data_IF_366048779758
#
_entry.id   IF_366048779758
#
_cell.length_a   1.000
_cell.length_b   1.000
_cell.length_c   1.000
_cell.angle_alpha   90.00
_cell.angle_beta   90.00
_cell.angle_gamma   90.00
#
_symmetry.space_group_name_H-M   'P 1'
#
loop_
_entity.id
_entity.type
_entity.pdbx_description
1 polymer ?
#
# COMPACT_ATOMS: atom_id res chain seq x y z
N UNK A 1 -19.29 -5.66 40.07
CA UNK A 1 -20.54 -5.46 39.45
C UNK A 1 -19.80 -6.56 38.10
N UNK A 2 -20.88 -7.56 37.81
CA UNK A 2 -20.80 -8.64 36.45
C UNK A 2 -20.66 -7.38 35.43
N UNK A 3 -19.45 -7.61 34.50
CA UNK A 3 -19.42 -6.57 33.40
C UNK A 3 -20.57 -7.35 32.31
N UNK A 4 -21.70 -6.37 31.69
CA UNK A 4 -22.58 -6.44 30.63
C UNK A 4 -21.95 -7.28 29.45
N UNK A 5 -22.05 -7.69 28.46
CA UNK A 5 -21.79 -8.45 27.10
C UNK A 5 -21.95 -6.92 26.65
N UNK A 6 -21.49 -6.34 25.75
CA UNK A 6 -21.59 -5.68 24.90
C UNK A 6 -21.28 -5.99 23.00
N UNK A 7 -20.67 -6.40 22.87
CA UNK A 7 -20.02 -7.31 21.69
C UNK A 7 -19.05 -8.59 22.11
N UNK A 8 -19.00 -9.51 21.38
CA UNK A 8 -18.35 -10.78 21.80
C UNK A 8 -17.47 -10.57 19.51
N UNK A 9 -16.40 -11.21 19.66
CA UNK A 9 -15.68 -11.54 17.76
C UNK A 9 -14.74 -12.57 18.11
N UNK A 10 -15.05 -13.58 17.23
CA UNK A 10 -14.52 -14.42 17.11
C UNK A 10 -13.14 -14.24 15.40
N UNK A 11 -12.00 -14.23 15.77
CA UNK A 11 -11.13 -13.90 14.64
C UNK A 11 -10.57 -15.66 14.08
N UNK A 12 -10.12 -16.01 12.64
CA UNK A 12 -9.89 -17.20 12.10
C UNK A 12 -8.81 -17.10 11.91
N UNK A 13 -8.06 -18.38 11.64
CA UNK A 13 -6.76 -18.51 11.25
C UNK A 13 -5.72 -17.22 10.77
N UNK A 14 -6.43 -17.15 9.75
CA UNK A 14 -5.81 -15.22 9.00
C UNK A 14 -6.05 -13.96 9.75
N UNK A 15 -6.13 -14.49 10.85
CA UNK A 15 -6.58 -13.16 11.65
C UNK A 15 -7.99 -11.72 11.06
N UNK A 16 -8.39 -13.05 10.69
CA UNK A 16 -10.08 -11.96 10.18
C UNK A 16 -11.27 -12.11 10.78
N UNK A 17 -11.68 -11.48 11.53
CA UNK A 17 -13.00 -11.39 11.63
C UNK A 17 -13.99 -12.01 11.20
N UNK A 18 -13.75 -13.73 11.61
CA UNK A 18 -15.22 -14.58 11.16
C UNK A 18 -16.68 -14.21 11.78
N UNK A 19 -16.81 -13.99 13.01
CA UNK A 19 -18.05 -14.06 13.47
C UNK A 19 -18.27 -12.43 14.52
N UNK A 20 -19.04 -12.29 14.98
CA UNK A 20 -19.74 -11.39 16.07
C UNK A 20 -20.71 -11.42 16.32
N UNK A 21 -21.02 -11.32 18.09
CA UNK A 21 -22.18 -11.36 18.32
C UNK A 21 -22.61 -10.63 19.20
N UNK A 22 -23.52 -9.80 19.96
CA UNK A 22 -24.11 -8.89 20.89
C UNK A 22 -24.79 -9.30 22.07
N UNK A 23 -24.72 -8.93 23.13
CA UNK A 23 -25.76 -9.17 24.53
C UNK A 23 -27.07 -9.62 24.15
N UNK A 24 -27.63 -8.94 23.09
CA UNK A 24 -29.12 -9.56 23.13
C UNK A 24 -29.37 -10.78 22.42
N UNK A 25 -27.97 -11.45 22.05
CA UNK A 25 -28.24 -12.82 20.77
C UNK A 25 -28.20 -12.29 20.02
N UNK A 26 -28.16 -11.77 19.09
CA UNK A 26 -27.62 -11.19 17.20
C UNK A 26 -26.10 -11.70 17.13
N UNK A 27 -26.50 -12.21 16.19
CA UNK A 27 -25.24 -13.22 15.15
C UNK A 27 -24.83 -12.33 14.00
N UNK A 28 -23.28 -12.71 13.44
CA UNK A 28 -23.25 -11.88 12.41
C UNK A 28 -21.99 -12.63 11.74
N UNK A 29 -21.70 -13.56 10.35
CA UNK A 29 -20.87 -13.77 10.13
C UNK A 29 -20.23 -12.89 9.26
N UNK A 30 -18.88 -13.54 8.76
CA UNK A 30 -18.28 -12.66 7.69
C UNK A 30 -17.84 -13.66 6.79
N UNK A 31 -17.53 -13.30 5.50
CA UNK A 31 -16.88 -14.12 4.07
C UNK A 31 -15.67 -13.71 3.93
N UNK A 32 -14.58 -13.89 3.63
CA UNK A 32 -13.79 -13.90 2.78
C UNK A 32 -13.34 -14.70 1.70
N UNK A 33 -12.63 -14.35 0.73
CA UNK A 33 -11.95 -14.33 -0.34
C UNK A 33 -10.58 -15.30 -0.37
N UNK A 34 -10.19 -15.95 -1.42
CA UNK A 34 -8.32 -16.31 -0.79
C UNK A 34 -7.23 -15.31 -1.20
N UNK A 35 -8.05 -14.04 -1.24
CA UNK A 35 -6.74 -12.75 -0.49
C UNK A 35 -7.03 -12.18 0.38
N UNK A 36 -7.93 -12.38 1.04
CA UNK A 36 -8.52 -12.05 2.75
C UNK A 36 -9.38 -11.02 2.24
N UNK A 37 -10.07 -10.39 0.98
CA UNK A 37 -11.30 -9.52 1.01
C UNK A 37 -12.65 -9.81 1.41
N UNK A 38 -13.16 -9.44 2.18
CA UNK A 38 -14.55 -9.66 2.26
C UNK A 38 -15.17 -9.54 1.49
N UNK A 39 -15.56 -10.86 1.01
CA UNK A 39 -17.02 -11.06 0.20
C UNK A 39 -18.44 -11.27 0.32
N UNK A 40 -18.45 -10.95 1.75
CA UNK A 40 -20.23 -10.98 2.26
C UNK A 40 -20.12 -11.32 3.83
N UNK A 41 -21.34 -10.92 3.93
CA UNK A 41 -21.93 -11.08 5.81
C UNK A 41 -23.27 -11.54 5.86
N UNK A 42 -23.43 -11.89 7.22
CA UNK A 42 -24.67 -12.69 7.30
C UNK A 42 -25.26 -12.41 8.63
N UNK A 43 -25.86 -11.23 8.60
CA UNK A 43 -26.82 -10.44 10.39
C UNK A 43 -28.14 -11.31 10.41
N UNK A 44 -27.91 -12.18 11.47
CA UNK A 44 -29.39 -12.46 12.00
C UNK A 44 -30.00 -13.82 10.66
N UNK A 45 -29.19 -14.57 10.06
CA UNK A 45 -29.52 -14.99 9.05
C UNK A 45 -29.87 -14.14 7.22
N UNK A 46 -29.49 -12.67 7.50
CA UNK A 46 -30.18 -12.00 6.54
C UNK A 46 -28.94 -11.87 5.61
N UNK A 47 -28.58 -12.53 4.62
CA UNK A 47 -27.48 -12.41 3.89
C UNK A 47 -26.79 -11.42 2.76
N UNK A 48 -26.17 -10.71 2.88
CA UNK A 48 -25.23 -10.26 1.82
C UNK A 48 -24.34 -10.35 0.99
N UNK A 49 -24.51 -10.14 -0.40
CA UNK A 49 -22.91 -10.41 -0.93
C UNK A 49 -22.37 -9.58 -1.27
N UNK A 50 -21.49 -8.81 -2.05
CA UNK A 50 -20.17 -7.86 -2.43
C UNK A 50 -19.77 -8.10 -3.73
N UNK A 51 -20.10 -7.84 -4.52
CA UNK A 51 -19.21 -7.10 -5.72
C UNK A 51 -18.15 -6.13 -5.20
N UNK A 52 -16.63 -6.63 -5.69
CA UNK A 52 -15.73 -5.97 -5.25
C UNK A 52 -14.91 -5.43 -6.42
N UNK A 53 -14.54 -4.76 -6.71
CA UNK A 53 -13.44 -4.22 -7.19
C UNK A 53 -11.68 -4.63 -7.15
N UNK A 54 -11.47 -5.67 -7.67
CA UNK A 54 -9.95 -6.21 -7.13
C UNK A 54 -8.79 -5.63 -7.79
N UNK A 55 -9.08 -4.80 -8.63
CA UNK A 55 -7.64 -3.86 -8.89
C UNK A 55 -7.83 -2.68 -7.52
N UNK A 56 -8.53 -3.04 -6.81
CA UNK A 56 -8.08 -1.89 -5.63
C UNK A 56 -8.18 -2.75 -4.02
N UNK A 57 -6.90 -2.47 -3.53
CA UNK A 57 -7.11 -2.93 -2.18
C UNK A 57 -7.90 -2.47 -1.13
N UNK A 58 -8.78 -1.12 -0.90
CA UNK A 58 -9.62 -0.23 -0.55
C UNK A 58 -10.58 0.09 -1.20
N UNK A 59 -11.24 0.85 -0.39
CA UNK A 59 -12.26 1.38 -1.32
C UNK A 59 -13.00 0.79 -2.22
N UNK A 60 -13.01 -0.56 -2.40
CA UNK A 60 -13.52 -1.47 -3.55
C UNK A 60 -14.79 -2.07 -3.78
N UNK A 61 -15.71 -1.59 -2.96
CA UNK A 61 -17.20 -2.07 -2.60
C UNK A 61 -18.16 -1.59 -4.10
N UNK A 62 -18.16 -2.58 -4.60
CA UNK A 62 -19.15 -1.85 -6.40
C UNK A 62 -20.47 -2.17 -5.99
N UNK A 63 -20.48 -3.02 -5.49
CA UNK A 63 -22.01 -3.72 -4.72
C UNK A 63 -22.61 -4.04 -3.73
N UNK A 64 -24.02 -4.50 -3.37
CA UNK A 64 -24.66 -5.29 -2.73
C UNK A 64 -25.32 -5.37 -2.93
N UNK A 65 -25.18 -7.22 -2.81
CA UNK A 65 -26.13 -8.21 -3.52
C UNK A 65 -27.13 -8.74 -2.25
N UNK A 66 -28.14 -8.78 -2.21
CA UNK A 66 -29.55 -9.61 -1.08
C UNK A 66 -30.33 -10.78 -1.67
N UNK A 67 -29.49 -11.98 -2.00
CA UNK A 67 -29.81 -12.55 -3.19
C UNK A 67 -29.50 -12.34 -4.32
N UNK A 68 -30.21 -12.88 -5.21
CA UNK A 68 -30.03 -12.30 -6.67
C UNK A 68 -29.84 -10.83 -7.39
N UNK A 69 -30.02 -9.98 -6.33
CA UNK A 69 -31.03 -8.66 -6.41
C UNK A 69 -30.01 -7.75 -5.83
N UNK A 70 -29.44 -7.22 -7.04
CA UNK A 70 -28.33 -5.62 -6.38
C UNK A 70 -29.00 -4.69 -5.87
N UNK A 71 -29.05 -4.76 -4.56
CA UNK A 71 -29.57 -3.98 -3.43
C UNK A 71 -29.11 -2.12 -3.95
N UNK A 72 -27.37 -2.10 -4.05
CA UNK A 72 -26.73 -1.27 -4.12
C UNK A 72 -26.08 -1.02 -4.66
N UNK A 73 -25.57 -0.13 -6.15
CA UNK A 73 -24.51 -0.02 -6.31
C UNK A 73 -23.84 1.34 -6.63
N UNK A 74 -22.38 1.07 -5.84
CA UNK A 74 -21.38 2.73 -5.75
C UNK A 74 -20.49 2.92 -7.00
N UNK A 75 -20.57 4.08 -6.83
CA UNK A 75 -19.38 4.83 -8.26
C UNK A 75 -18.72 5.52 -6.99
N UNK A 76 -17.38 5.18 -7.65
CA UNK A 76 -16.16 5.98 -7.20
C UNK A 76 -15.20 6.51 -7.88
N UNK A 77 -14.84 7.73 -6.94
CA UNK A 77 -13.94 8.70 -8.17
C UNK A 77 -12.74 9.13 -6.54
N UNK A 78 -11.76 8.10 -6.48
CA UNK A 78 -10.87 8.13 -5.57
C UNK A 78 -11.72 7.52 -4.23
N UNK A 79 -12.64 8.15 -3.45
CA UNK A 79 -13.61 7.42 -2.95
C UNK A 79 -15.06 7.35 -3.12
N UNK A 80 -15.92 6.76 -2.58
CA UNK A 80 -17.24 7.08 -2.93
C UNK A 80 -18.26 8.08 -3.58
N UNK A 81 -18.09 8.30 -4.50
CA UNK A 81 -18.86 9.70 -4.98
C UNK A 81 -20.24 9.81 -5.01
N UNK A 82 -20.99 8.41 -6.00
CA UNK A 82 -22.71 8.39 -5.50
C UNK A 82 -22.73 6.69 -5.46
N UNK A 83 -23.90 6.18 -5.09
CA UNK A 83 -24.86 5.45 -4.98
C UNK A 83 -25.94 5.34 -5.69
N UNK A 84 -26.45 4.35 -6.25
CA UNK A 84 -27.64 3.61 -7.00
C UNK A 84 -28.19 2.70 -5.78
N UNK A 85 -29.34 2.88 -5.35
CA UNK A 85 -30.36 2.14 -4.62
C UNK A 85 -31.49 1.93 -5.48
N UNK A 86 -31.26 0.88 -5.37
CA UNK A 86 -33.09 0.00 -5.65
C UNK A 86 -34.00 -0.39 -4.29
N UNK A 87 -34.81 0.87 -4.26
CA UNK A 87 -35.53 1.30 -2.80
C UNK A 87 -36.62 0.24 -2.97
N UNK A 88 -37.12 -0.91 -2.18
CA UNK A 88 -38.36 -1.46 -2.70
C UNK A 88 -39.64 -0.95 -1.24
N UNK A 89 -39.97 0.44 -1.30
CA UNK A 89 -41.05 0.83 0.17
C UNK A 89 -40.28 0.93 1.69
N UNK A 90 -41.13 1.38 2.32
CA UNK A 90 -40.67 1.40 3.69
C UNK A 90 -39.79 0.44 4.45
N UNK A 91 -38.50 1.06 5.02
CA UNK A 91 -38.22 0.01 5.80
C UNK A 91 -38.58 0.07 6.93
N UNK A 92 -38.42 -0.93 8.05
CA UNK A 92 -39.07 -1.00 9.47
C UNK A 92 -38.19 -0.14 10.40
N UNK A 93 -36.92 -0.20 9.85
CA UNK A 93 -35.96 1.34 10.64
C UNK A 93 -35.20 1.84 9.87
N UNK A 94 -34.93 2.79 10.48
CA UNK A 94 -33.73 3.69 9.32
C UNK A 94 -34.94 4.64 8.44
N UNK A 95 -34.04 5.37 7.59
CA UNK A 95 -34.75 6.19 6.71
C UNK A 95 -34.89 5.47 5.20
N UNK A 96 -35.95 5.64 4.48
CA UNK A 96 -36.26 5.79 3.16
C UNK A 96 -35.63 6.43 2.37
N UNK A 97 -35.02 5.02 1.73
CA UNK A 97 -34.14 5.90 0.34
C UNK A 97 -35.59 5.77 -0.65
N UNK A 98 -35.19 7.30 -1.90
CA UNK A 98 -35.58 6.63 -3.26
C UNK A 98 -35.30 5.99 -4.03
N UNK A 99 -35.62 5.62 -4.63
CA UNK A 99 -35.15 4.76 -5.86
C UNK A 99 -33.66 5.73 -7.01
N UNK A 100 -32.67 5.14 -7.38
CA UNK A 100 -31.87 6.02 -8.19
C UNK A 100 -30.29 6.34 -7.59
N UNK A 101 -30.16 7.70 -8.16
CA UNK A 101 -28.73 8.09 -7.82
C UNK A 101 -28.39 8.62 -6.57
N UNK A 102 -27.89 8.63 -5.55
CA UNK A 102 -27.55 9.52 -4.77
C UNK A 102 -26.08 10.18 -3.98
N UNK A 103 -25.57 11.04 -3.72
CA UNK A 103 -24.75 11.43 -3.84
C UNK A 103 -23.98 11.50 -2.61
N UNK A 104 -22.41 11.72 -2.35
CA UNK A 104 -22.16 11.56 -1.28
C UNK A 104 -21.70 13.27 -1.02
N UNK A 105 -21.32 13.83 0.23
CA UNK A 105 -20.81 14.53 0.52
C UNK A 105 -19.90 14.28 1.93
N UNK A 106 -18.70 14.20 1.75
CA UNK A 106 -17.39 13.99 2.60
C UNK A 106 -16.95 14.64 3.26
N UNK A 107 -16.32 14.99 4.11
CA UNK A 107 -14.56 15.44 5.10
C UNK A 107 -13.20 15.22 3.91
N UNK A 108 -12.57 15.40 4.37
CA UNK A 108 -10.90 15.68 4.18
C UNK A 108 -10.61 13.94 4.13
N UNK A 109 -10.95 13.45 4.80
CA UNK A 109 -10.40 12.31 5.36
C UNK A 109 -11.40 10.68 4.74
N UNK A 110 -12.19 11.63 4.09
CA UNK A 110 -13.13 10.81 3.24
C UNK A 110 -14.49 9.92 3.50
N UNK A 111 -14.93 10.61 4.78
CA UNK A 111 -15.75 10.50 5.93
C UNK A 111 -17.48 10.78 5.11
N UNK A 112 -18.24 9.76 5.02
CA UNK A 112 -19.31 10.60 4.72
C UNK A 112 -20.03 11.50 5.62
N UNK A 113 -20.47 13.10 5.31
CA UNK A 113 -20.93 13.73 6.34
C UNK A 113 -22.44 13.38 5.49
N UNK A 114 -22.81 14.11 4.49
CA UNK A 114 -24.32 13.94 4.02
C UNK A 114 -24.43 12.34 2.99
N UNK A 115 -25.58 12.37 2.38
CA UNK A 115 -26.03 11.58 1.34
C UNK A 115 -27.51 11.86 1.33
N UNK A 116 -27.77 12.19 -0.05
CA UNK A 116 -28.47 12.72 -0.54
C UNK A 116 -29.51 11.56 -1.10
N UNK A 117 -31.14 11.69 -1.04
CA UNK A 117 -31.99 10.64 -1.99
C UNK A 117 -32.81 10.02 -1.00
N UNK A 118 -32.62 10.63 0.34
CA UNK A 118 -33.45 10.04 1.65
C UNK A 118 -34.83 10.92 1.44
N UNK A 119 -35.56 10.05 2.25
CA UNK A 119 -37.57 10.68 2.71
C UNK A 119 -37.07 11.66 3.83
N UNK A 120 -37.64 12.53 4.43
CA UNK A 120 -37.38 12.92 6.00
C UNK A 120 -38.08 12.40 7.01
N UNK A 121 -37.16 12.68 7.58
CA UNK A 121 -36.97 11.67 9.25
C UNK A 121 -38.14 12.06 9.80
N UNK A 122 -39.41 11.42 10.04
CA UNK A 122 -40.18 10.99 10.60
C UNK A 122 -40.76 11.85 12.21
N UNK A 123 -39.75 11.84 12.53
CA UNK A 123 -39.16 12.62 13.64
C UNK A 123 -38.62 13.94 13.76
N UNK A 124 -38.72 14.63 12.63
CA UNK A 124 -37.68 16.04 11.70
C UNK A 124 -38.69 17.17 12.69
N UNK A 125 -38.35 17.45 13.65
CA UNK A 125 -39.54 18.83 14.27
C UNK A 125 -39.31 20.18 13.98
N UNK A 126 -37.94 20.01 13.37
CA UNK A 126 -36.84 20.98 12.97
C UNK A 126 -36.56 20.67 11.27
N UNK A 127 -37.07 21.63 10.12
CA UNK A 127 -36.40 21.23 8.86
C UNK A 127 -36.55 20.15 7.91
N UNK A 128 -37.08 19.62 6.97
CA UNK A 128 -37.55 18.88 6.60
C UNK A 128 -36.30 18.79 5.68
N UNK A 129 -35.26 17.74 5.95
CA UNK A 129 -33.92 17.31 5.23
C UNK A 129 -34.35 15.94 4.20
N UNK A 130 -33.90 16.10 3.27
CA UNK A 130 -34.09 14.85 2.07
C UNK A 130 -32.68 14.21 2.12
N UNK A 131 -32.20 14.28 2.89
CA UNK A 131 -30.98 13.38 3.12
C UNK A 131 -30.20 13.10 4.35
N UNK A 132 -29.37 12.07 4.26
CA UNK A 132 -28.94 11.51 5.43
C UNK A 132 -27.44 12.47 6.38
N UNK A 133 -27.51 12.56 7.34
CA UNK A 133 -26.75 13.26 8.17
C UNK A 133 -25.64 12.19 9.19
N UNK A 134 -24.11 12.80 8.93
CA UNK A 134 -23.40 11.79 9.88
C UNK A 134 -22.77 12.88 10.60
N UNK A 135 -22.34 12.78 11.59
CA UNK A 135 -21.01 13.12 12.56
C UNK A 135 -20.33 12.34 12.95
N UNK A 136 -19.00 13.03 13.21
CA UNK A 136 -18.02 11.76 13.76
C UNK A 136 -16.93 12.64 14.67
N UNK A 137 -17.09 11.74 15.76
CA UNK A 137 -15.51 12.70 16.86
C UNK A 137 -14.25 12.16 15.91
N UNK A 138 -13.17 12.72 16.89
CA UNK A 138 -11.97 12.61 15.71
C UNK A 138 -11.93 11.25 16.05
N UNK A 139 -12.02 9.93 16.51
CA UNK A 139 -11.67 8.37 16.12
C UNK A 139 -13.06 8.00 15.39
N UNK A 140 -13.91 8.66 14.65
CA UNK A 140 -14.80 8.05 14.27
C UNK A 140 -16.35 7.46 15.18
N UNK A 141 -16.60 7.69 16.56
CA UNK A 141 -17.25 7.54 17.23
C UNK A 141 -18.44 8.40 16.50
N UNK A 142 -19.80 7.64 16.55
CA UNK A 142 -20.96 8.41 16.47
C UNK A 142 -21.47 9.29 17.45
N UNK A 143 -21.43 10.50 17.24
CA UNK A 143 -22.01 11.78 17.80
C UNK A 143 -23.37 12.23 18.80
N UNK A 144 -24.61 10.51 17.78
CA UNK A 144 -25.89 10.77 18.43
C UNK A 144 -26.03 10.36 19.64
N UNK A 145 -25.34 8.98 20.02
CA UNK A 145 -25.60 8.53 21.60
C UNK A 145 -25.21 9.56 22.23
N UNK A 146 -23.95 10.14 22.02
CA UNK A 146 -23.52 11.40 23.00
C UNK A 146 -24.58 11.74 23.62
N UNK A 147 -24.99 12.39 22.39
CA UNK A 147 -25.97 13.92 22.41
C UNK A 147 -27.42 13.58 23.20
N UNK A 148 -27.93 12.26 22.73
CA UNK A 148 -29.28 11.64 23.28
C UNK A 148 -28.76 11.14 24.93
N UNK A 149 -27.60 10.70 25.20
CA UNK A 149 -27.51 10.59 26.88
C UNK A 149 -27.29 11.97 27.58
N UNK A 150 -27.18 12.47 27.06
CA UNK A 150 -26.98 14.71 27.23
C UNK A 150 -28.37 14.96 27.31
N UNK A 151 -29.45 14.31 26.69
CA UNK A 151 -30.84 14.75 26.40
C UNK A 151 -30.99 16.01 25.66
N UNK A 152 -30.12 16.13 24.33
CA UNK A 152 -30.16 16.27 23.50
C UNK A 152 -30.39 16.44 22.13
N UNK A 153 -30.85 16.56 21.59
CA UNK A 153 -32.44 16.35 20.71
C UNK A 153 -30.96 15.78 19.31
N UNK A 154 -30.44 14.40 18.88
CA UNK A 154 -29.59 13.77 17.91
C UNK A 154 -29.97 13.95 16.50
N UNK A 155 -29.18 14.99 15.72
CA UNK A 155 -29.58 15.39 14.53
C UNK A 155 -28.92 14.81 13.36
N UNK A 156 -28.27 13.23 14.25
CA UNK A 156 -27.93 12.45 13.05
C UNK A 156 -28.61 11.46 12.75
N UNK A 157 -27.73 10.64 11.83
CA UNK A 157 -28.68 9.38 11.07
C UNK A 157 -27.78 8.61 11.66
N UNK A 158 -28.36 7.00 12.09
CA UNK A 158 -27.29 5.80 12.34
C UNK A 158 -26.67 5.59 10.82
N UNK A 159 -25.11 5.00 11.50
CA UNK A 159 -24.00 4.40 11.02
C UNK A 159 -24.36 3.22 10.28
N UNK A 160 -24.21 2.35 9.05
CA UNK A 160 -24.13 1.34 8.25
C UNK A 160 -25.70 0.95 8.43
N UNK A 161 -26.87 1.50 8.55
CA UNK A 161 -27.99 1.13 8.40
C UNK A 161 -28.85 1.34 7.36
N UNK A 162 -28.55 2.71 6.23
CA UNK A 162 -29.21 3.05 5.54
C UNK A 162 -27.91 2.52 4.11
N UNK A 163 -26.58 3.15 4.38
CA UNK A 163 -26.09 2.98 3.44
C UNK A 163 -24.65 2.42 4.62
N UNK A 164 -23.48 1.62 4.00
CA UNK A 164 -22.72 0.70 4.40
C UNK A 164 -21.57 1.95 4.87
N UNK A 165 -20.92 3.08 4.44
CA UNK A 165 -20.05 3.93 4.25
C UNK A 165 -19.50 4.66 5.63
N UNK A 166 -18.34 4.71 6.47
CA UNK A 166 -18.72 5.71 7.62
C UNK A 166 -17.18 6.49 7.29
N UNK A 167 -16.73 6.25 9.02
CA UNK A 167 -15.44 6.55 9.05
C UNK A 167 -14.28 6.53 7.88
N UNK A 168 -13.63 7.48 6.99
CA UNK A 168 -12.59 7.28 6.69
C UNK A 168 -12.56 6.68 5.32
N UNK A 169 -14.39 6.52 5.04
CA UNK A 169 -15.03 5.77 3.82
C UNK A 169 -14.56 4.39 3.94
N UNK A 170 -14.22 3.84 5.07
CA UNK A 170 -14.37 2.24 5.70
C UNK A 170 -16.11 1.93 6.01
N UNK A 171 -16.18 0.77 5.81
CA UNK A 171 -17.69 0.17 5.81
C UNK A 171 -17.87 -0.35 7.45
N UNK A 172 -18.96 0.51 7.59
CA UNK A 172 -19.30 0.42 9.18
C UNK A 172 -20.79 -0.75 9.27
N UNK A 173 -20.18 -1.67 10.21
CA UNK A 173 -20.77 -3.22 10.53
C UNK A 173 -21.75 -2.56 11.56
N UNK A 174 -22.50 -2.98 11.38
CA UNK A 174 -23.98 -2.72 12.31
C UNK A 174 -24.02 -4.03 13.58
N UNK A 175 -23.63 -5.09 12.71
CA UNK A 175 -23.47 -6.45 13.49
C UNK A 175 -22.52 -6.41 14.62
N UNK A 176 -21.44 -6.14 14.34
CA UNK A 176 -19.98 -5.81 15.35
C UNK A 176 -19.81 -4.76 15.42
N UNK A 177 -20.26 -3.77 15.44
CA UNK A 177 -20.33 -2.21 16.32
C UNK A 177 -18.93 -1.80 15.45
N UNK A 178 -18.52 -2.29 14.43
CA UNK A 178 -16.76 -1.73 13.83
C UNK A 178 -17.34 -1.34 12.57
N UNK A 179 -15.84 -0.53 12.24
CA UNK A 179 -15.62 -0.53 10.83
C UNK A 179 -14.59 -1.01 9.79
N UNK A 180 -14.53 -2.05 9.25
CA UNK A 180 -14.27 -3.24 8.56
C UNK A 180 -13.19 -1.83 7.95
N UNK A 181 -11.60 -2.05 7.59
CA UNK A 181 -10.47 -1.27 7.42
C UNK A 181 -9.66 -2.51 6.44
N UNK A 182 -10.53 -2.88 5.45
CA UNK A 182 -9.84 -4.25 4.60
C UNK A 182 -8.28 -5.16 5.88
N UNK A 183 -8.07 -4.80 6.45
CA UNK A 183 -6.79 -5.75 6.80
C UNK A 183 -7.37 -6.21 8.23
N UNK A 184 -8.10 -4.68 9.13
CA UNK A 184 -8.48 -5.63 10.23
C UNK A 184 -9.66 -4.75 10.50
N UNK A 185 -10.17 -4.95 11.83
CA UNK A 185 -11.26 -4.35 11.97
C UNK A 185 -10.90 -2.78 13.10
N UNK A 186 -11.69 -2.15 13.01
CA UNK A 186 -11.26 -0.91 13.77
C UNK A 186 -12.12 -0.37 14.52
N UNK A 187 -11.96 -0.37 15.96
CA UNK A 187 -12.70 -0.02 16.71
C UNK A 187 -12.76 1.47 17.38
N UNK A 188 -13.76 2.77 16.75
CA UNK A 188 -13.61 3.94 17.34
C UNK A 188 -13.92 3.58 18.57
N UNK A 189 -14.62 3.42 19.08
CA UNK A 189 -14.85 3.43 20.88
C UNK A 189 -13.90 3.40 21.93
N UNK A 190 -12.78 2.82 20.77
CA UNK A 190 -11.38 2.81 21.95
C UNK A 190 -10.30 3.10 20.65
N UNK A 191 -10.21 3.35 19.81
CA UNK A 191 -9.59 4.40 19.10
C UNK A 191 -8.52 3.16 18.57
N UNK A 192 -8.36 1.95 18.09
CA UNK A 192 -7.68 0.64 18.03
C UNK A 192 -8.33 0.03 17.81
N UNK A 193 -7.44 -0.88 16.91
CA UNK A 193 -7.60 -2.37 15.99
C UNK A 193 -8.39 -3.32 17.21
N UNK A 194 -9.16 -4.18 16.09
CA UNK A 194 -9.53 -5.13 17.08
C UNK A 194 -8.71 -6.54 17.03
N UNK A 195 -7.82 -6.70 16.05
CA UNK A 195 -6.98 -8.00 15.91
C UNK A 195 -5.69 -7.37 15.97
N UNK A 196 -4.59 -7.86 16.34
CA UNK A 196 -3.28 -7.08 16.87
C UNK A 196 -2.83 -7.45 15.05
N UNK A 197 -2.54 -6.49 14.94
CA UNK A 197 -1.31 -6.15 13.44
C UNK A 197 -0.40 -7.55 13.37
N UNK A 198 -0.39 -7.93 12.28
CA UNK A 198 0.33 -8.94 12.19
C UNK A 198 1.72 -8.81 12.29
N UNK A 199 2.32 -7.37 12.22
CA UNK A 199 3.74 -7.02 12.12
C UNK A 199 4.28 -6.85 13.55
N UNK A 200 5.40 -7.09 14.01
CA UNK A 200 5.90 -7.08 15.24
C UNK A 200 6.30 -5.50 15.14
N UNK A 201 5.52 -5.01 16.72
CA UNK A 201 6.44 -3.47 17.04
C UNK A 201 7.70 -3.43 16.90
N UNK A 202 8.70 -2.52 16.77
CA UNK A 202 9.82 -2.26 16.98
C UNK A 202 10.42 -2.24 18.73
N UNK A 203 11.26 -2.44 19.53
CA UNK A 203 11.77 -2.11 20.71
C UNK A 203 11.91 -0.68 20.61
N UNK A 204 12.90 0.10 19.68
CA UNK A 204 13.30 0.86 19.30
C UNK A 204 12.52 2.26 18.90
N UNK A 205 11.57 2.11 18.98
CA UNK A 205 10.03 2.93 18.28
C UNK A 205 8.97 2.05 19.56
N UNK A 206 8.99 2.58 20.13
CA UNK A 206 7.87 2.62 21.45
C UNK A 206 6.68 2.32 21.20
N UNK A 207 6.13 3.24 20.42
CA UNK A 207 5.01 3.20 19.93
C UNK A 207 4.61 2.78 18.88
N UNK A 208 5.23 1.42 18.66
CA UNK A 208 4.81 0.18 17.78
C UNK A 208 4.75 -0.67 18.00
N UNK A 209 5.53 -1.04 19.84
CA UNK A 209 4.73 -2.13 20.20
C UNK A 209 3.42 -2.11 20.53
N UNK A 210 2.92 -0.91 20.48
CA UNK A 210 1.02 -1.40 20.21
C UNK A 210 0.55 -1.49 19.10
N UNK A 211 0.58 -3.18 18.79
CA UNK A 211 0.24 -3.47 17.07
C UNK A 211 -1.88 -3.57 17.22
N UNK A 212 -2.49 -2.66 18.21
CA UNK A 212 -3.66 -2.55 18.17
C UNK A 212 -3.61 -0.77 18.06
N UNK A 213 -3.08 0.24 17.60
CA UNK A 213 -2.84 1.57 17.65
C UNK A 213 -3.33 1.57 16.29
N UNK A 214 -4.44 2.83 16.41
CA UNK A 214 -4.97 3.16 14.81
C UNK A 214 -3.98 4.71 15.20
N UNK A 215 -3.62 4.83 13.56
CA UNK A 215 -2.71 5.88 13.30
C UNK A 215 -2.18 6.73 14.28
N UNK A 216 -1.03 6.22 15.10
CA UNK A 216 -0.27 6.53 16.26
C UNK A 216 -1.27 7.23 17.17
N UNK A 217 -2.40 7.11 17.40
CA UNK A 217 -3.44 8.13 18.18
C UNK A 217 -3.71 9.29 17.11
N UNK A 218 -3.28 9.83 16.31
CA UNK A 218 -3.30 11.08 15.31
C UNK A 218 -4.18 10.61 14.67
N UNK A 219 -5.66 10.91 14.38
CA UNK A 219 -6.18 10.11 12.99
C UNK A 219 -7.26 11.54 12.50
N UNK A 220 -6.39 13.02 13.18
CA UNK A 220 -6.93 14.10 12.51
C UNK A 220 -6.05 14.06 11.31
N UNK A 221 -4.77 13.42 11.18
CA UNK A 221 -4.11 14.08 9.72
C UNK A 221 -3.23 12.77 8.93
N UNK A 222 -3.71 11.64 9.57
CA UNK A 222 -3.23 10.58 9.35
C UNK A 222 -4.58 9.47 9.36
N UNK A 223 -4.62 8.77 8.04
CA UNK A 223 -5.44 7.47 7.88
C UNK A 223 -4.83 6.65 7.35
N UNK A 224 -5.45 4.86 7.52
CA UNK A 224 -5.06 3.89 7.75
C UNK A 224 -6.04 3.24 6.33
N UNK A 225 -6.13 3.40 5.15
CA UNK A 225 -6.95 3.14 4.15
C UNK A 225 -7.44 1.47 4.30
N UNK A 226 -6.10 1.15 4.20
CA UNK A 226 -6.77 -0.64 4.15
C UNK A 226 -5.71 -1.48 4.97
N UNK A 227 -5.33 -0.75 6.42
CA UNK A 227 -4.06 -1.46 7.19
C UNK A 227 -2.99 -1.25 7.21
N UNK A 228 -2.30 -0.80 5.70
CA UNK A 228 -0.87 -1.40 5.15
C UNK A 228 -0.58 0.03 4.10
N UNK A 229 0.97 0.44 4.19
CA UNK A 229 1.41 1.35 2.52
C UNK A 229 3.20 0.98 1.94
N UNK A 230 3.25 1.08 0.41
CA UNK A 230 4.19 0.70 -0.29
C UNK A 230 4.22 1.78 -0.77
N UNK A 231 5.83 2.13 -1.76
CA UNK A 231 6.66 2.94 -2.14
C UNK A 231 7.43 2.56 -3.23
N UNK A 232 7.70 3.10 -4.58
CA UNK A 232 8.12 2.93 -5.52
C UNK A 232 8.79 3.87 -6.22
N UNK A 233 10.66 4.27 -6.02
CA UNK A 233 10.85 5.33 -7.15
C UNK A 233 11.36 4.97 -7.69
N UNK A 234 11.52 5.74 -8.90
CA UNK A 234 12.19 5.63 -10.45
C UNK A 234 12.76 7.45 -10.67
N UNK A 235 13.37 7.23 -11.83
CA UNK A 235 13.72 7.70 -12.80
C UNK A 235 12.70 7.82 -14.05
N UNK A 236 12.67 8.70 -14.29
CA UNK A 236 11.75 8.23 -15.62
C UNK A 236 12.41 8.52 -16.63
N UNK A 237 13.48 9.31 -16.56
CA UNK A 237 14.85 9.19 -18.25
C UNK A 237 15.77 7.79 -18.39
N UNK A 238 15.20 7.37 -17.34
CA UNK A 238 16.61 6.02 -16.63
C UNK A 238 16.59 5.50 -18.16
N UNK A 239 15.77 4.86 -19.19
CA UNK A 239 16.03 4.41 -19.98
C UNK A 239 16.06 4.78 -21.25
N UNK A 240 15.64 6.26 -21.54
CA UNK A 240 15.70 6.96 -22.95
C UNK A 240 16.98 7.43 -23.54
N UNK A 241 17.48 7.42 -24.49
CA UNK A 241 18.28 7.61 -25.34
C UNK A 241 19.17 7.40 -26.24
N UNK A 242 20.09 7.86 -26.50
CA UNK A 242 21.61 7.33 -27.55
C UNK A 242 22.37 6.60 -26.85
N UNK A 243 22.47 4.88 -26.76
CA UNK A 243 23.32 4.12 -25.94
C UNK A 243 24.94 4.54 -26.47
N UNK A 244 26.29 4.30 -26.30
CA UNK A 244 27.50 4.26 -26.14
C UNK A 244 27.99 3.98 -27.44
N UNK A 245 27.07 3.50 -28.72
CA UNK A 245 26.98 3.28 -29.75
C UNK A 245 26.56 4.41 -30.92
N UNK A 246 25.45 5.62 -30.14
CA UNK A 246 25.13 6.37 -30.59
C UNK A 246 23.12 5.79 -31.40
N UNK A 247 22.99 4.62 -31.06
CA UNK A 247 21.76 4.21 -30.96
C UNK A 247 20.77 4.37 -30.57
N UNK A 248 19.80 4.91 -30.79
CA UNK A 248 18.32 5.18 -29.84
C UNK A 248 17.77 3.73 -29.54
N UNK A 249 18.06 4.06 -28.03
CA UNK A 249 17.20 3.41 -27.20
C UNK A 249 16.14 3.62 -26.62
N UNK A 250 14.91 2.79 -26.45
CA UNK A 250 14.03 3.74 -25.20
C UNK A 250 13.02 2.50 -24.82
N UNK A 251 13.48 2.01 -23.92
CA UNK A 251 12.75 0.90 -22.67
C UNK A 251 11.67 1.56 -22.47
N UNK A 252 10.56 1.22 -22.04
CA UNK A 252 9.35 1.88 -21.62
C UNK A 252 9.62 1.56 -20.23
N UNK A 253 9.68 2.42 -19.66
CA UNK A 253 10.66 2.78 -18.44
C UNK A 253 8.69 3.08 -17.07
N UNK A 254 7.61 3.30 -17.95
CA UNK A 254 5.89 3.42 -16.70
C UNK A 254 5.92 2.06 -17.40
N UNK A 255 5.66 1.44 -18.25
CA UNK A 255 5.47 -0.12 -18.33
C UNK A 255 6.49 -1.26 -17.37
N UNK A 256 7.66 -0.67 -16.81
CA UNK A 256 8.21 -1.98 -16.19
C UNK A 256 7.31 -1.22 -14.91
N UNK A 257 7.66 -0.25 -14.81
CA UNK A 257 6.76 0.90 -12.68
C UNK A 257 5.90 0.07 -12.88
N UNK A 258 4.64 0.29 -14.21
CA UNK A 258 3.53 -0.48 -13.89
C UNK A 258 3.47 -1.79 -13.47
N UNK A 259 4.31 -2.81 -14.70
CA UNK A 259 4.43 -4.38 -13.92
C UNK A 259 4.81 -4.69 -12.80
N UNK A 260 6.14 -3.96 -12.21
CA UNK A 260 6.78 -3.97 -10.77
C UNK A 260 5.62 -3.67 -9.79
N UNK A 261 4.65 -2.64 -9.82
CA UNK A 261 3.86 -2.02 -9.33
C UNK A 261 2.64 -3.17 -8.55
N UNK A 262 1.79 -3.66 -10.30
CA UNK A 262 1.10 -4.61 -10.34
C UNK A 262 1.19 -5.69 -9.46
N UNK A 263 2.52 -6.64 -9.66
CA UNK A 263 2.96 -7.65 -8.81
C UNK A 263 3.42 -7.13 -7.31
N UNK A 264 3.70 -5.43 -7.07
CA UNK A 264 4.09 -5.19 -5.45
C UNK A 264 2.56 -5.33 -4.90
N UNK A 265 1.49 -4.63 -5.56
CA UNK A 265 0.60 -4.55 -5.28
C UNK A 265 -0.22 -6.17 -4.64
N UNK A 266 -0.17 -7.06 -5.40
CA UNK A 266 -0.61 -8.53 -5.25
C UNK A 266 0.04 -8.99 -4.04
N UNK A 267 1.68 -9.16 -4.08
CA UNK A 267 2.41 -9.90 -3.55
C UNK A 267 2.05 -9.01 -1.85
N UNK A 268 2.32 -7.86 -1.43
CA UNK A 268 2.48 -7.60 -0.04
C UNK A 268 0.87 -7.05 0.45
N UNK A 269 0.08 -7.21 -1.03
CA UNK A 269 -1.34 -6.83 -0.40
C UNK A 269 -1.88 -5.19 -0.24
N UNK A 270 -0.68 -4.01 -0.58
CA UNK A 270 -0.65 -3.47 -0.17
C UNK A 270 -0.65 -2.35 -1.63
N UNK A 271 -1.00 -0.34 -0.92
CA UNK A 271 -0.58 0.17 -1.84
C UNK A 271 0.43 0.99 -2.35
N UNK A 272 0.88 0.95 -3.74
CA UNK A 272 2.24 1.41 -4.36
C UNK A 272 2.20 2.72 -4.35
N UNK A 273 2.91 3.72 -4.17
CA UNK A 273 3.14 5.02 -4.30
C UNK A 273 4.04 5.21 -5.45
N UNK A 274 3.58 5.60 -6.73
CA UNK A 274 5.01 5.65 -7.43
C UNK A 274 5.44 7.13 -7.70
N UNK A 275 6.78 7.37 -7.26
CA UNK A 275 7.21 8.30 -6.72
C UNK A 275 8.51 8.68 -7.57
N UNK A 276 8.30 9.88 -9.12
CA UNK A 276 9.00 10.18 -9.87
C UNK A 276 10.15 10.72 -9.51
N UNK A 277 11.31 10.22 -9.40
CA UNK A 277 12.31 11.10 -8.82
C UNK A 277 13.01 12.61 -9.32
N UNK A 278 12.35 13.30 -10.50
CA UNK A 278 12.44 14.27 -11.05
C UNK A 278 10.96 14.72 -10.51
N UNK A 279 11.77 16.22 -10.41
CA UNK A 279 10.29 17.34 -9.97
C UNK A 279 10.12 18.14 -11.47
N UNK A 280 10.81 17.99 -12.47
CA UNK A 280 9.42 18.40 -13.43
C UNK A 280 8.27 17.39 -13.59
N UNK A 281 8.63 16.30 -13.58
CA UNK A 281 7.70 15.25 -14.01
C UNK A 281 7.09 15.33 -12.65
N UNK A 282 7.65 15.60 -11.52
CA UNK A 282 6.44 15.61 -10.02
C UNK A 282 6.86 16.70 -9.17
N UNK A 283 6.01 17.79 -9.03
CA UNK A 283 6.26 19.10 -8.85
C UNK A 283 6.13 19.29 -7.51
N UNK A 284 5.63 18.06 -6.44
CA UNK A 284 5.52 17.69 -5.00
C UNK A 284 6.81 18.19 -4.57
N UNK A 285 8.00 17.82 -4.69
CA UNK A 285 9.07 17.77 -4.02
C UNK A 285 10.40 18.62 -4.58
N UNK A 286 10.92 18.80 -4.15
CA UNK A 286 12.20 19.94 -5.05
C UNK A 286 13.67 18.68 -5.05
N UNK A 287 13.75 17.89 -4.10
CA UNK A 287 14.78 16.96 -4.19
C UNK A 287 14.35 15.52 -3.68
N UNK A 288 14.75 14.15 -4.02
CA UNK A 288 15.18 13.10 -3.44
C UNK A 288 14.82 12.90 -2.13
N UNK A 289 16.05 13.81 -1.32
CA UNK A 289 15.54 13.27 -0.10
C UNK A 289 14.32 14.25 0.82
N UNK A 290 14.12 15.11 0.23
CA UNK A 290 12.36 15.41 0.65
C UNK A 290 11.34 14.44 0.24
N UNK A 291 11.55 14.01 -1.62
CA UNK A 291 10.25 13.14 -1.52
C UNK A 291 10.26 11.65 -0.36
N UNK A 292 11.75 11.45 -0.01
CA UNK A 292 12.01 10.22 1.16
C UNK A 292 11.44 10.77 2.11
N UNK A 293 11.96 11.67 2.72
CA UNK A 293 11.16 12.00 4.03
C UNK A 293 9.46 12.29 4.04
N UNK A 294 9.14 12.96 2.63
CA UNK A 294 7.65 12.88 2.36
C UNK A 294 6.69 11.22 2.94
N UNK A 295 7.47 10.15 2.59
CA UNK A 295 6.87 8.86 2.90
C UNK A 295 6.01 9.16 4.11
N UNK A 296 4.87 8.85 4.19
CA UNK A 296 4.13 8.34 5.23
C UNK A 296 4.65 6.89 6.02
N UNK A 297 5.73 7.63 6.89
CA UNK A 297 6.28 6.07 7.96
C UNK A 297 5.44 6.38 8.81
N UNK A 298 4.08 7.05 9.33
CA UNK A 298 3.58 6.63 10.33
C UNK A 298 3.54 5.21 10.65
N UNK A 299 3.33 4.25 9.60
CA UNK A 299 3.17 2.66 10.11
C UNK A 299 4.61 2.33 9.67
N UNK A 300 4.70 1.19 9.42
CA UNK A 300 6.09 0.72 8.69
C UNK A 300 5.49 0.01 7.42
N UNK A 301 6.26 0.71 6.43
CA UNK A 301 5.90 0.38 5.01
C UNK A 301 6.71 -0.65 4.75
N UNK A 302 5.79 -1.61 3.99
CA UNK A 302 5.68 -2.81 3.42
C UNK A 302 6.49 -2.93 2.68
N UNK A 303 7.28 -2.31 1.46
CA UNK A 303 7.75 -2.44 0.40
C UNK A 303 8.21 -0.75 -0.29
N UNK A 304 9.76 -0.88 -0.14
CA UNK A 304 9.95 0.34 -0.95
C UNK A 304 11.10 -0.17 -2.08
N UNK A 305 10.92 0.23 -3.29
CA UNK A 305 12.02 -0.03 -4.61
C UNK A 305 12.35 1.03 -5.21
N UNK A 306 13.47 1.39 -4.98
CA UNK A 306 14.28 2.43 -5.93
C UNK A 306 15.16 1.87 -7.39
N UNK A 307 14.27 2.31 -8.34
CA UNK A 307 15.19 2.01 -9.71
C UNK A 307 15.78 3.06 -10.38
N UNK A 308 17.12 2.65 -10.27
CA UNK A 308 17.55 3.87 -11.12
C UNK A 308 18.85 3.49 -11.14
N UNK A 309 19.95 4.61 -12.03
CA UNK A 309 21.26 4.20 -12.49
C UNK A 309 21.82 4.35 -11.82
N UNK A 310 22.85 3.44 -11.12
CA UNK A 310 23.83 3.57 -10.14
C UNK A 310 25.19 3.14 -10.49
N UNK A 311 26.46 3.35 -9.52
CA UNK A 311 27.61 2.71 -9.45
C UNK A 311 27.47 2.20 -7.71
N UNK A 312 28.72 1.78 -7.51
CA UNK A 312 29.29 1.53 -5.82
C UNK A 312 29.13 2.83 -5.03
N UNK A 313 29.02 3.91 -5.40
CA UNK A 313 29.49 5.18 -4.46
C UNK A 313 28.08 6.16 -4.76
N UNK A 314 27.57 6.02 -6.06
CA UNK A 314 25.65 7.15 -5.83
C UNK A 314 24.90 6.18 -7.27
N UNK A 315 23.71 6.73 -6.36
CA UNK A 315 22.80 6.65 -7.34
C UNK A 315 21.39 7.65 -7.99
N UNK A 316 21.58 7.82 -9.59
CA UNK A 316 20.85 8.78 -10.17
C UNK A 316 19.77 9.07 -9.45
N UNK A 317 19.04 10.46 -8.77
CA UNK A 317 17.59 10.85 -8.82
C UNK A 317 17.15 11.28 -10.04
N UNK A 318 17.87 12.10 -10.91
CA UNK A 318 16.84 13.02 -11.65
C UNK A 318 18.05 13.17 -12.83
N UNK A 319 17.29 13.14 -13.78
CA UNK A 319 17.82 12.69 -15.16
C UNK A 319 17.01 13.44 -15.96
N UNK A 320 18.29 14.45 -17.54
CA UNK A 320 17.24 15.37 -18.43
C UNK A 320 17.52 14.03 -19.55
N UNK A 321 17.09 14.89 -20.91
CA UNK A 321 17.53 14.68 -22.39
C UNK A 321 17.69 15.87 -22.03
N UNK A 322 19.20 15.73 -23.48
CA UNK A 322 19.38 17.15 -23.99
C UNK A 322 19.30 17.41 -25.08
N UNK A 323 19.59 18.57 -25.76
CA UNK A 323 19.47 18.69 -27.04
C UNK A 323 19.75 18.13 -28.25
N UNK A 324 21.36 17.05 -27.79
CA UNK A 324 21.73 16.01 -28.55
C UNK A 324 20.92 14.39 -28.72
N UNK A 325 19.70 14.66 -28.01
CA UNK A 325 18.86 13.37 -27.43
C UNK A 325 19.78 12.63 -26.49
N UNK A 326 20.26 13.06 -25.80
CA UNK A 326 21.49 12.08 -24.12
C UNK A 326 20.37 12.06 -23.19
N UNK A 327 20.49 11.37 -22.65
CA UNK A 327 20.39 11.04 -21.44
C UNK A 327 21.65 12.02 -20.83
N UNK A 328 21.41 12.74 -19.88
CA UNK A 328 22.43 13.55 -18.83
C UNK A 328 21.94 13.48 -17.05
N UNK A 329 22.83 13.13 -16.32
CA UNK A 329 22.35 12.96 -14.71
C UNK A 329 21.96 14.93 -14.69
N UNK A 330 21.30 15.09 -13.70
CA UNK A 330 21.15 16.43 -13.39
C UNK A 330 21.33 16.11 -11.96
N UNK A 331 21.01 15.60 -10.73
CA UNK A 331 20.98 15.04 -9.55
C UNK A 331 21.51 13.65 -9.35
N UNK A 332 22.06 12.93 -8.15
CA UNK A 332 22.62 11.84 -7.63
C UNK A 332 22.28 11.86 -6.13
N UNK A 333 22.03 11.17 -5.55
CA UNK A 333 22.49 10.68 -4.05
C UNK A 333 23.70 10.12 -4.10
N UNK A 334 24.44 10.77 -3.35
CA UNK A 334 26.29 10.03 -2.99
C UNK A 334 25.77 8.94 -1.59
N UNK A 335 26.38 8.18 -1.62
CA UNK A 335 26.44 7.23 -0.64
C UNK A 335 26.71 7.69 0.77
N UNK A 336 27.60 8.93 0.91
CA UNK A 336 27.84 9.67 2.70
C UNK A 336 26.43 10.66 2.35
N UNK A 337 25.66 10.61 1.09
CA UNK A 337 24.45 11.52 1.45
C UNK A 337 22.90 10.59 1.71
N UNK A 338 23.25 9.51 2.09
CA UNK A 338 22.32 8.61 2.90
C UNK A 338 22.10 8.50 4.17
N UNK A 339 23.33 8.99 4.99
CA UNK A 339 23.11 9.72 6.09
C UNK A 339 22.18 10.76 6.31
N UNK A 340 22.12 11.55 5.46
CA UNK A 340 21.18 13.07 5.40
C UNK A 340 19.53 12.25 5.91
N UNK A 341 19.46 11.71 4.99
CA UNK A 341 17.87 10.74 4.51
C UNK A 341 16.97 10.17 6.25
N UNK A 342 16.39 10.83 6.50
CA UNK A 342 15.21 10.31 7.66
C UNK A 342 14.77 9.00 8.11
N UNK A 343 15.42 8.19 8.88
CA UNK A 343 15.26 7.12 9.20
C UNK A 343 13.53 6.78 8.75
N UNK A 344 13.52 5.54 8.22
CA UNK A 344 12.40 5.14 7.93
C UNK A 344 11.94 3.58 8.29
N UNK A 345 11.03 3.09 8.77
CA UNK A 345 10.66 2.17 9.20
C UNK A 345 10.09 0.84 8.06
N UNK A 346 10.82 0.72 7.45
CA UNK A 346 10.42 -0.43 5.76
C UNK A 346 10.49 -2.04 6.33
N UNK A 347 9.51 -2.54 5.80
CA UNK A 347 10.03 -3.88 5.96
C UNK A 347 10.91 -4.48 4.74
N UNK A 348 10.47 -4.72 3.57
CA UNK A 348 11.53 -4.84 2.48
C UNK A 348 12.07 -3.00 1.81
N UNK A 349 13.42 -3.00 1.30
CA UNK A 349 14.10 -2.15 0.60
C UNK A 349 14.50 -2.80 -0.73
N UNK A 350 14.32 -2.92 -1.69
CA UNK A 350 15.05 -3.15 -2.61
C UNK A 350 15.78 -1.85 -3.49
N UNK A 351 17.04 -2.60 -4.15
CA UNK A 351 17.95 -1.21 -4.82
C UNK A 351 18.36 -1.67 -6.34
N UNK A 352 17.44 -1.73 -6.95
CA UNK A 352 17.82 -1.89 -8.38
C UNK A 352 18.02 -1.17 -9.19
N UNK A 353 19.53 -1.01 -8.70
CA UNK A 353 20.56 0.16 -9.49
C UNK A 353 21.91 -1.03 -9.58
N UNK A 354 22.54 -0.56 -10.68
CA UNK A 354 23.80 -1.17 -11.21
C UNK A 354 24.72 -1.18 -9.66
N UNK A 355 25.37 -1.80 -8.98
CA UNK A 355 25.99 -2.28 -8.21
C UNK A 355 25.70 -1.81 -6.60
N UNK A 356 24.57 -1.33 -6.73
CA UNK A 356 23.75 -1.07 -5.10
C UNK A 356 24.67 -1.96 -3.73
N UNK A 357 24.83 -3.13 -4.42
CA UNK A 357 25.45 -3.94 -3.36
C UNK A 357 26.85 -4.03 -3.32
N UNK A 358 27.63 -3.59 -4.24
CA UNK A 358 28.73 -3.45 -4.81
C UNK A 358 29.52 -3.07 -3.69
N UNK A 359 30.56 -3.96 -2.95
CA UNK A 359 31.76 -3.36 -2.04
C UNK A 359 32.84 -2.23 -2.89
N UNK A 360 32.92 -1.43 -2.15
CA UNK A 360 34.15 -0.69 -2.54
C UNK A 360 35.37 -1.90 -2.93
N UNK A 361 36.97 -1.13 -3.62
CA UNK A 361 38.04 -2.24 -3.56
C UNK A 361 38.37 -2.50 -2.37
N UNK A 362 38.00 -2.29 -1.15
CA UNK A 362 38.65 -2.95 -0.44
C UNK A 362 37.88 -4.41 0.61
N UNK A 363 36.54 -4.87 -0.42
CA UNK A 363 36.08 -6.68 -0.08
C UNK A 363 35.69 -6.57 0.98
N UNK A 364 34.92 -5.18 1.84
CA UNK A 364 34.47 -5.53 3.11
C UNK A 364 32.93 -5.60 2.54
N UNK A 365 31.72 -5.92 3.06
CA UNK A 365 30.44 -5.68 2.85
C UNK A 365 29.50 -4.83 3.67
N UNK A 366 30.92 -3.59 4.47
CA UNK A 366 29.87 -2.70 5.43
C UNK A 366 30.23 -1.44 4.22
N UNK A 367 30.36 -1.64 2.91
CA UNK A 367 31.12 -0.43 2.28
C UNK A 367 30.56 -0.74 0.90
N UNK A 368 29.51 -0.50 0.55
CA UNK A 368 28.10 -0.36 -0.62
C UNK A 368 27.27 0.73 -0.34
N UNK A 369 26.51 1.24 -0.84
CA UNK A 369 25.07 1.89 -1.25
C UNK A 369 23.79 1.01 -0.06
N UNK A 370 23.96 -0.19 -0.64
CA UNK A 370 23.15 -0.93 0.72
C UNK A 370 23.40 -0.88 1.85
N UNK A 371 25.01 -1.12 2.50
CA UNK A 371 25.04 -0.97 3.97
C UNK A 371 25.48 -0.10 4.45
N UNK A 372 25.48 1.46 3.52
CA UNK A 372 25.28 2.84 4.25
C UNK A 372 23.83 3.08 4.97
N UNK A 373 22.79 2.15 4.32
CA UNK A 373 21.14 2.42 4.90
C UNK A 373 21.55 2.18 6.78
N UNK A 374 22.36 1.02 6.99
CA UNK A 374 22.65 0.37 7.88
C UNK A 374 23.69 1.39 8.80
N UNK A 375 24.78 2.11 7.89
CA UNK A 375 26.16 2.89 8.82
C UNK A 375 25.86 3.19 9.89
N UNK A 376 26.59 3.05 11.14
CA UNK A 376 26.57 3.69 12.50
C UNK A 376 25.22 3.24 13.34
N UNK A 377 24.42 2.37 12.66
CA UNK A 377 22.95 1.77 12.88
C UNK A 377 22.01 2.80 12.36
N UNK A 378 22.10 3.82 11.65
CA UNK A 378 21.51 4.55 10.66
C UNK A 378 20.05 3.52 10.29
N UNK A 379 19.18 4.09 9.69
CA UNK A 379 18.26 3.40 9.38
C UNK A 379 17.76 1.75 9.45
N UNK A 380 17.77 1.59 10.70
CA UNK A 380 17.72 0.39 11.65
C UNK A 380 16.57 -0.60 11.57
N UNK A 381 15.66 0.77 11.26
CA UNK A 381 14.33 0.32 10.78
C UNK A 381 13.94 -0.53 9.50
N UNK A 382 14.90 -0.78 8.72
CA UNK A 382 14.72 -1.35 7.49
C UNK A 382 14.93 -3.00 7.84
N UNK A 383 13.99 -3.83 7.61
CA UNK A 383 14.19 -5.20 8.25
C UNK A 383 15.29 -6.09 7.08
N UNK A 384 15.04 -5.56 5.94
CA UNK A 384 15.62 -6.20 5.03
C UNK A 384 16.18 -5.17 3.34
N UNK A 385 17.31 -5.13 3.11
CA UNK A 385 17.47 -4.67 2.08
C UNK A 385 18.50 -5.67 0.63
N UNK A 386 17.74 -5.55 -0.05
CA UNK A 386 17.92 -6.48 -1.42
C UNK A 386 18.68 -5.78 -2.57
N UNK A 387 19.50 -5.44 -3.00
CA UNK A 387 20.73 -4.60 -3.51
C UNK A 387 21.01 -5.63 -4.57
N UNK A 388 21.65 -4.88 -5.81
CA UNK A 388 22.20 -5.72 -7.23
C UNK A 388 23.69 -5.61 -6.64
N UNK A 389 24.41 -6.43 -6.58
CA UNK A 389 25.93 -6.83 -6.66
C UNK A 389 26.61 -7.02 -8.25
N UNK A 390 26.34 -6.15 -9.00
CA UNK A 390 26.21 -6.18 -10.62
C UNK A 390 26.28 -5.30 -11.34
N UNK A 391 26.54 -5.20 -12.79
CA UNK A 391 25.82 -4.51 -13.84
C UNK A 391 24.02 -5.09 -14.06
N UNK A 392 22.96 -4.24 -13.48
CA UNK A 392 21.72 -4.96 -14.10
C UNK A 392 21.65 -4.12 -14.85
N UNK A 393 20.45 -5.21 -15.69
CA UNK A 393 19.90 -4.74 -17.26
C UNK A 393 18.04 -5.00 -16.90
N UNK A 394 17.12 -4.41 -16.89
CA UNK A 394 15.69 -4.35 -16.88
C UNK A 394 15.01 -4.22 -18.38
N UNK A 395 14.07 -4.78 -18.34
CA UNK A 395 13.19 -5.28 -19.44
C UNK A 395 11.86 -5.94 -19.30
N UNK A 396 10.83 -6.30 -19.86
CA UNK A 396 9.90 -7.05 -20.17
C UNK A 396 9.66 -7.99 -21.58
N UNK A 397 9.33 -9.25 -20.87
CA UNK A 397 8.56 -10.27 -21.90
C UNK A 397 7.46 -10.86 -22.00
N UNK A 398 6.18 -9.91 -22.95
CA UNK A 398 5.49 -10.05 -22.55
C UNK A 398 4.51 -9.02 -21.59
N UNK A 399 4.05 -9.82 -20.63
CA UNK A 399 3.34 -9.16 -19.26
C UNK A 399 3.97 -9.51 -18.03
N UNK A 400 5.76 -10.08 -18.26
CA UNK A 400 6.29 -10.77 -17.66
C UNK A 400 8.00 -9.77 -17.59
N UNK A 401 8.08 -9.53 -16.15
CA UNK A 401 9.60 -8.13 -15.96
C UNK A 401 10.48 -9.54 -16.36
N UNK A 402 11.60 -9.04 -16.91
CA UNK A 402 12.97 -9.50 -17.44
C UNK A 402 14.27 -8.08 -16.05
N UNK A 403 14.75 -9.13 -15.98
CA UNK A 403 15.63 -8.82 -14.87
C UNK A 403 17.03 -9.63 -14.90
N UNK A 404 18.25 -9.52 -15.59
CA UNK A 404 19.37 -9.52 -15.88
C UNK A 404 20.17 -8.87 -15.44
N UNK A 405 21.40 -9.65 -14.48
CA UNK A 405 22.37 -9.49 -13.41
C UNK A 405 23.70 -9.67 -14.24
N UNK A 406 24.73 -9.09 -14.48
CA UNK A 406 25.88 -9.33 -14.59
C UNK A 406 26.64 -9.61 -13.38
N UNK A 407 27.29 -10.38 -12.60
CA UNK A 407 27.83 -10.51 -11.46
C UNK A 407 28.86 -9.80 -11.48
N UNK A 408 29.58 -8.89 -10.71
CA UNK A 408 30.71 -8.01 -10.94
C UNK A 408 31.66 -9.20 -10.89
N UNK A 409 33.45 -8.33 -11.40
CA UNK A 409 34.17 -9.28 -11.62
C UNK A 409 35.07 -9.78 -10.89
N UNK A 410 34.70 -9.91 -9.23
CA UNK A 410 34.70 -10.30 -8.28
C UNK A 410 34.11 -11.68 -7.80
N UNK A 411 33.22 -11.86 -8.52
CA UNK A 411 33.06 -12.86 -8.31
C UNK A 411 33.31 -14.51 -9.20
N UNK A 412 33.49 -15.90 -8.59
CA UNK A 412 34.09 -16.70 -8.98
C UNK A 412 33.82 -17.32 -10.32
N UNK A 413 33.96 -17.80 -11.47
CA UNK A 413 33.34 -18.30 -12.72
C UNK A 413 32.39 -19.60 -12.59
N UNK A 414 32.46 -19.67 -11.39
CA UNK A 414 31.53 -21.37 -11.50
C UNK A 414 29.70 -21.09 -10.54
N UNK A 415 29.51 -19.79 -9.42
CA UNK A 415 28.58 -19.88 -8.82
C UNK A 415 27.14 -19.52 -9.78
N UNK A 416 26.41 -20.04 -9.22
CA UNK A 416 24.86 -20.00 -9.87
C UNK A 416 24.02 -19.12 -9.87
N UNK A 417 24.59 -17.90 -8.77
CA UNK A 417 23.82 -16.86 -7.87
C UNK A 417 23.26 -15.65 -8.74
N UNK A 418 22.47 -15.03 -8.73
CA UNK A 418 22.09 -13.83 -9.70
C UNK A 418 22.51 -12.62 -9.28
N UNK A 419 23.44 -12.53 -8.49
CA UNK A 419 24.55 -11.30 -8.21
C UNK A 419 23.94 -10.39 -7.33
N UNK A 420 22.86 -10.76 -6.77
CA UNK A 420 21.80 -10.00 -5.96
C UNK A 420 22.84 -10.30 -4.37
N UNK A 421 22.46 -9.38 -3.25
CA UNK A 421 22.62 -9.44 -1.89
C UNK A 421 21.42 -9.19 -0.88
N UNK A 422 21.43 -9.64 -0.29
CA UNK A 422 20.50 -9.52 1.11
C UNK A 422 21.14 -8.82 2.39
N UNK A 423 21.12 -7.69 2.62
CA UNK A 423 21.36 -7.18 4.08
C UNK A 423 20.66 -6.92 5.12
N UNK A 424 20.78 -7.47 6.09
CA UNK A 424 20.00 -7.36 7.44
C UNK A 424 20.87 -7.03 8.73
N UNK A 425 20.18 -5.95 9.03
CA UNK A 425 21.17 -5.49 10.78
C UNK A 425 20.69 -6.54 12.23
N UNK A 426 21.23 -7.07 12.62
CA UNK A 426 20.74 -7.99 13.24
C UNK A 426 21.49 -8.05 14.88
N UNK A 427 21.51 -7.94 16.00
CA UNK A 427 22.52 -7.98 17.43
C UNK A 427 23.77 -6.79 17.11
N UNK A 428 22.89 -5.61 16.42
CA UNK A 428 24.13 -4.50 15.89
C UNK A 428 25.16 -4.68 15.47
N UNK A 429 25.48 -6.06 14.32
CA UNK A 429 25.98 -6.49 13.14
C UNK A 429 25.50 -6.39 11.86
N UNK A 430 26.11 -6.18 10.88
CA UNK A 430 24.76 -5.93 9.17
C UNK A 430 25.14 -7.65 9.21
N UNK A 431 24.27 -8.12 8.72
CA UNK A 431 24.93 -9.60 8.36
C UNK A 431 24.30 -9.60 6.39
N UNK A 432 25.29 -10.05 5.77
CA UNK A 432 25.13 -10.23 4.12
C UNK A 432 24.96 -11.48 3.93
N UNK A 433 24.16 -11.83 2.83
CA UNK A 433 24.11 -13.00 2.18
C UNK A 433 24.08 -13.28 0.60
N UNK A 434 24.46 -13.47 0.00
CA UNK A 434 24.30 -13.37 -1.54
C UNK A 434 22.36 -14.53 -1.76
N UNK A 435 22.02 -14.49 -2.76
CA UNK A 435 20.59 -14.46 -2.96
C UNK A 435 20.54 -14.60 -4.30
N UNK A 436 19.34 -15.82 -4.34
CA UNK A 436 18.68 -15.57 -5.98
C UNK A 436 17.49 -14.34 -6.00
N UNK A 437 17.42 -13.70 -6.58
CA UNK A 437 16.40 -12.46 -6.93
C UNK A 437 15.04 -13.45 -7.05
N UNK A 438 14.79 -14.01 -7.63
CA UNK A 438 13.65 -15.00 -8.12
C UNK A 438 12.83 -15.36 -6.74
N UNK A 439 13.55 -15.95 -5.87
CA UNK A 439 12.91 -15.79 -4.43
C UNK A 439 12.53 -14.99 -3.73
N UNK A 440 12.58 -13.46 -3.80
CA UNK A 440 11.83 -12.52 -3.79
C UNK A 440 11.11 -11.76 -5.01
N UNK A 441 11.60 -11.98 -5.73
CA UNK A 441 10.77 -11.29 -6.87
C UNK A 441 10.26 -11.73 -7.71
N UNK A 442 8.94 -12.81 -7.90
CA UNK A 442 8.84 -13.82 -8.23
C UNK A 442 8.28 -14.00 -9.97
N UNK A 443 7.71 -12.66 -9.87
CA UNK A 443 7.22 -12.45 -11.13
C UNK A 443 8.54 -12.23 -12.54
N UNK A 444 9.68 -13.04 -12.66
CA UNK A 444 10.69 -13.08 -13.82
C UNK A 444 10.29 -13.53 -14.81
N UNK A 445 10.47 -13.29 -16.21
CA UNK A 445 10.56 -14.15 -17.00
C UNK A 445 11.81 -14.93 -17.15
N UNK A 446 11.74 -16.42 -17.65
CA UNK A 446 12.86 -17.17 -18.11
C UNK A 446 13.49 -16.83 -19.24
N UNK A 447 13.53 -15.34 -19.98
CA UNK A 447 13.62 -15.32 -21.01
C UNK A 447 15.16 -14.56 -20.74
N UNK A 448 16.03 -14.96 -20.83
CA UNK A 448 17.34 -13.86 -21.26
C UNK A 448 17.47 -12.93 -22.63
N UNK A 449 18.22 -11.90 -22.21
CA UNK A 449 18.39 -10.91 -23.29
C UNK A 449 19.48 -11.57 -24.02
N UNK A 450 19.23 -11.47 -25.23
CA UNK A 450 20.37 -11.16 -26.21
C UNK A 450 20.40 -9.76 -26.31
N UNK A 451 21.77 -9.72 -26.62
CA UNK A 451 22.86 -8.48 -26.31
C UNK A 451 22.16 -7.54 -25.28
N UNK A 452 22.26 -7.92 -23.75
CA UNK A 452 22.57 -7.17 -22.51
C UNK A 452 23.51 -6.00 -22.47
N UNK A 453 24.78 -6.45 -23.28
CA UNK A 453 26.03 -6.00 -23.18
C UNK A 453 25.75 -4.47 -23.85
N UNK A 454 25.18 -4.32 -24.53
CA UNK A 454 24.36 -3.28 -26.09
C UNK A 454 23.75 -2.31 -24.66
N UNK A 455 23.15 -2.60 -24.56
CA UNK A 455 22.26 -1.00 -22.55
C UNK A 455 22.96 -0.77 -22.08
N UNK A 456 23.61 -1.91 -21.54
CA UNK A 456 24.22 -1.43 -19.82
C UNK A 456 25.59 -1.32 -19.76
N UNK A 457 26.95 -1.42 -21.27
CA UNK A 457 28.01 -1.82 -21.04
C UNK A 457 28.52 -1.20 -22.64
N UNK A 458 28.74 0.31 -22.60
CA UNK A 458 29.51 1.10 -24.02
C UNK A 458 30.81 0.09 -24.00
N UNK A 459 31.25 -1.23 -23.75
CA UNK A 459 31.95 -2.85 -24.45
C UNK A 459 31.65 -3.69 -24.01
N UNK A 460 31.50 -4.14 -25.60
CA UNK A 460 31.63 -5.27 -25.90
C UNK A 460 32.46 -6.20 -25.21
N UNK A 461 32.34 -7.30 -25.25
CA UNK A 461 32.73 -8.49 -25.77
C UNK A 461 32.03 -9.90 -24.69
N UNK A 462 30.82 -10.47 -25.51
CA UNK A 462 30.46 -11.83 -25.60
C UNK A 462 30.50 -12.98 -24.53
N UNK A 463 29.84 -13.23 -24.21
CA UNK A 463 29.36 -15.04 -23.54
C UNK A 463 27.99 -15.65 -24.31
N UNK A 464 28.09 -16.22 -25.68
CA UNK A 464 26.36 -17.17 -25.79
C UNK A 464 26.52 -18.30 -24.27
N UNK A 465 25.91 -18.97 -24.39
CA UNK A 465 24.56 -19.06 -24.57
C UNK A 465 24.04 -20.18 -23.39
N UNK A 466 22.42 -20.28 -24.22
CA UNK A 466 21.46 -20.77 -23.18
C UNK A 466 21.71 -22.01 -23.30
N UNK A 467 21.16 -23.00 -21.37
CA UNK A 467 21.14 -24.25 -21.86
C UNK A 467 19.31 -24.30 -22.10
N UNK A 468 18.69 -24.99 -22.64
CA UNK A 468 17.42 -25.61 -22.94
C UNK A 468 17.78 -26.61 -21.74
N UNK A 469 16.46 -26.54 -21.12
CA UNK A 469 15.82 -27.42 -20.10
C UNK A 469 14.98 -28.47 -21.01
N UNK A 470 16.13 -29.86 -20.82
CA UNK A 470 15.51 -31.21 -21.13
C UNK A 470 15.01 -31.82 -19.49
#
# INVERSE_FOLDING_TARGET
MEGKLIHGYEYGAMNRLSKSWNGRGGESLYIYNGLGQRMGRSINGREEDYLLDLTKPYHNLMGIYKGEECSQRFYLDGTAAAMEEVSKGKKPSGRTAFSGLHYYLQDELGSPLRVSGFRAKESAVAERNYYLTYGYDEFGNDLGEELEEAGIPNPYDGQGMEQPLGYTGYRYDEGSGTYFAQAREYLAGNGMFGAKDVLKGKGTIPETLNRYKYCFCNPLTIIDKNGMDGYYFYDPEMYSGLDSEGEEYTLDVEKIRDMDIAYLEEEYHTTIHAVAMDPTTNPNYTTFEEAWNEMNDSEEIEVVVILTHSNDNHFVTDSKINDDNKRVTTATVKREGIDQLEEKDINTLYLFGCNMGLTDRTGKDNNSLASQFYANGHMAGINEIIASDGSICHGYAGELRTLYVIPGSYHEKNEEIDGFKRYTYQNGALQVEEIDIRTYWTNLSDKGYSDSEEICSGKGKKMEKGKEKK
#
